data_IF_200336360521
#
_entry.id   IF_200336360521
#
_cell.length_a   1.000
_cell.length_b   1.000
_cell.length_c   1.000
_cell.angle_alpha   90.00
_cell.angle_beta   90.00
_cell.angle_gamma   90.00
#
_symmetry.space_group_name_H-M   'P 1'
#
loop_
_entity.id
_entity.type
_entity.pdbx_description
1 polymer ?
#
# COMPACT_ATOMS: atom_id res chain seq x y z
N UNK A 1 -66.53 4.57 19.04
CA UNK A 1 -65.62 5.02 17.56
C UNK A 1 -64.32 4.54 17.75
N UNK A 2 -64.43 2.82 17.53
CA UNK A 2 -62.85 2.63 17.18
C UNK A 2 -62.95 2.11 15.46
N UNK A 3 -61.47 2.57 15.05
CA UNK A 3 -61.01 2.00 13.38
C UNK A 3 -60.79 0.85 13.97
N UNK A 4 -61.40 -0.43 13.03
CA UNK A 4 -61.06 -1.51 12.75
C UNK A 4 -60.13 -1.63 12.18
N UNK A 5 -58.94 -2.87 12.12
CA UNK A 5 -57.97 -2.91 11.72
C UNK A 5 -58.45 -3.60 10.59
N UNK A 6 -57.99 -3.36 9.14
CA UNK A 6 -58.33 -4.68 7.88
C UNK A 6 -56.93 -5.44 7.74
N UNK A 7 -57.16 -6.45 8.65
CA UNK A 7 -56.70 -7.95 7.56
C UNK A 7 -55.57 -7.64 6.56
N UNK A 8 -54.36 -8.00 7.05
CA UNK A 8 -53.16 -8.86 6.23
C UNK A 8 -53.95 -9.80 5.15
N UNK A 9 -53.25 -9.16 4.07
CA UNK A 9 -53.10 -9.91 3.27
C UNK A 9 -51.52 -10.12 2.92
N UNK A 10 -51.23 -11.41 3.23
CA UNK A 10 -49.43 -11.91 3.27
C UNK A 10 -49.60 -12.37 1.53
N UNK A 11 -49.01 -11.20 0.71
CA UNK A 11 -48.33 -11.51 -0.32
C UNK A 11 -47.17 -12.10 -0.97
N UNK A 12 -47.32 -13.63 -1.69
CA UNK A 12 -45.92 -14.40 -1.58
C UNK A 12 -45.31 -13.14 -2.83
N UNK A 13 -43.65 -13.98 -1.89
CA UNK A 13 -42.25 -13.28 -3.14
C UNK A 13 -42.79 -13.86 -4.32
N UNK A 14 -42.16 -12.88 -5.54
CA UNK A 14 -42.24 -13.24 -6.95
C UNK A 14 -41.11 -14.26 -6.83
N UNK A 15 -41.34 -15.41 -7.74
CA UNK A 15 -40.39 -16.57 -7.87
C UNK A 15 -39.05 -15.84 -8.74
N UNK A 16 -37.56 -16.10 -7.75
CA UNK A 16 -36.48 -15.78 -8.61
C UNK A 16 -36.68 -16.35 -9.94
N UNK A 17 -36.62 -15.48 -10.68
CA UNK A 17 -35.98 -15.92 -12.07
C UNK A 17 -34.88 -16.44 -11.84
N UNK A 18 -34.40 -17.63 -12.50
CA UNK A 18 -32.59 -18.00 -12.24
C UNK A 18 -32.10 -17.06 -13.42
N UNK A 19 -31.11 -16.56 -13.23
CA UNK A 19 -30.15 -15.66 -14.03
C UNK A 19 -29.73 -16.67 -14.68
N UNK A 20 -29.93 -15.85 -16.55
CA UNK A 20 -29.59 -16.78 -17.69
C UNK A 20 -27.80 -16.79 -17.73
N UNK A 21 -27.19 -17.90 -18.12
CA UNK A 21 -26.47 -18.57 -18.46
C UNK A 21 -25.28 -17.41 -19.45
N UNK A 22 -23.97 -17.32 -18.78
CA UNK A 22 -23.06 -15.99 -18.86
C UNK A 22 -22.69 -16.62 -20.58
N UNK A 23 -22.82 -15.50 -21.37
CA UNK A 23 -21.64 -15.39 -22.13
C UNK A 23 -20.62 -14.61 -21.81
N UNK A 24 -19.57 -15.54 -22.02
CA UNK A 24 -18.28 -15.84 -21.95
C UNK A 24 -17.99 -14.20 -22.90
N UNK A 25 -16.29 -14.02 -22.43
CA UNK A 25 -15.87 -13.18 -23.14
C UNK A 25 -15.85 -11.24 -22.50
N UNK A 26 -14.82 -10.90 -21.43
CA UNK A 26 -14.08 -9.71 -21.46
C UNK A 26 -13.49 -9.60 -20.15
N UNK A 27 -12.15 -10.51 -20.65
CA UNK A 27 -10.87 -10.10 -19.57
C UNK A 27 -11.25 -8.67 -19.45
N UNK A 28 -11.04 -8.02 -17.73
CA UNK A 28 -10.70 -6.76 -17.54
C UNK A 28 -9.72 -6.63 -18.12
N UNK A 29 -9.78 -4.76 -17.77
CA UNK A 29 -8.53 -3.87 -18.82
C UNK A 29 -7.23 -3.63 -18.25
N UNK A 30 -6.79 -5.09 -17.72
CA UNK A 30 -5.06 -4.63 -16.95
C UNK A 30 -4.58 -5.61 -17.44
N UNK A 31 -5.25 -6.99 -18.55
CA UNK A 31 -4.12 -7.89 -18.70
C UNK A 31 -3.62 -7.58 -20.13
N UNK A 32 -4.17 -6.38 -20.91
CA UNK A 32 -3.46 -6.35 -22.25
C UNK A 32 -1.96 -5.66 -22.34
N UNK A 33 -1.54 -4.97 -21.29
CA UNK A 33 -0.06 -4.61 -21.22
C UNK A 33 0.96 -5.65 -20.73
N UNK A 34 1.08 -6.97 -20.10
CA UNK A 34 1.22 -8.26 -19.74
C UNK A 34 1.62 -9.08 -21.49
N UNK A 35 1.11 -9.20 -22.02
CA UNK A 35 0.78 -10.13 -23.30
C UNK A 35 1.46 -9.25 -23.73
N UNK A 36 1.73 -8.31 -24.49
CA UNK A 36 2.69 -7.51 -25.32
C UNK A 36 4.31 -7.90 -24.65
N UNK A 37 4.31 -7.93 -23.67
CA UNK A 37 6.17 -7.96 -23.34
C UNK A 37 6.02 -9.66 -22.86
N UNK A 38 5.72 -10.51 -22.97
CA UNK A 38 5.81 -11.92 -22.62
C UNK A 38 6.00 -12.15 -24.30
N UNK A 39 5.10 -11.70 -25.12
CA UNK A 39 5.46 -12.39 -26.82
C UNK A 39 6.81 -11.68 -27.64
N UNK A 40 7.52 -10.71 -26.78
CA UNK A 40 8.77 -10.57 -27.69
C UNK A 40 10.34 -11.26 -26.40
N UNK A 41 9.82 -11.73 -25.68
CA UNK A 41 10.92 -12.61 -24.99
C UNK A 41 11.34 -14.33 -25.76
N UNK A 42 10.21 -15.23 -26.62
CA UNK A 42 9.86 -16.22 -26.85
C UNK A 42 10.80 -16.06 -27.91
N UNK A 43 11.87 -15.62 -28.62
CA UNK A 43 12.42 -15.42 -29.90
C UNK A 43 14.15 -15.40 -29.62
N UNK A 44 14.88 -16.23 -28.88
CA UNK A 44 16.28 -16.62 -29.55
C UNK A 44 16.01 -18.30 -28.87
N UNK A 45 16.90 -19.09 -30.12
CA UNK A 45 17.79 -19.96 -29.96
C UNK A 45 17.82 -21.73 -29.38
N UNK A 46 17.12 -22.16 -30.06
CA UNK A 46 17.82 -23.95 -30.21
C UNK A 46 18.81 -23.78 -30.48
N UNK A 47 19.44 -24.80 -29.23
CA UNK A 47 20.72 -25.31 -29.80
C UNK A 47 21.30 -26.53 -28.63
N UNK A 48 21.16 -28.00 -28.75
CA UNK A 48 21.58 -28.63 -28.21
C UNK A 48 21.68 -29.74 -27.08
N UNK A 49 20.87 -30.32 -27.12
CA UNK A 49 21.08 -31.61 -26.42
C UNK A 49 22.00 -32.26 -25.88
N UNK A 50 22.20 -32.93 -24.65
CA UNK A 50 23.60 -33.81 -24.45
C UNK A 50 23.21 -34.53 -22.85
N UNK A 51 23.53 -35.72 -23.02
CA UNK A 51 23.10 -36.84 -21.98
C UNK A 51 23.63 -36.95 -20.53
N UNK A 52 23.59 -37.67 -19.43
CA UNK A 52 23.55 -38.27 -18.16
C UNK A 52 25.54 -38.93 -18.57
N UNK A 53 25.85 -38.47 -17.45
CA UNK A 53 26.58 -39.94 -16.25
C UNK A 53 27.35 -39.62 -15.21
N UNK A 54 26.89 -39.98 -13.95
CA UNK A 54 27.64 -40.78 -13.03
C UNK A 54 29.36 -40.59 -12.66
N UNK A 55 29.76 -40.77 -11.94
CA UNK A 55 30.93 -40.62 -10.96
C UNK A 55 31.72 -42.80 -11.16
N UNK A 56 32.68 -42.20 -10.69
CA UNK A 56 33.28 -42.50 -9.90
C UNK A 56 34.78 -42.66 -9.32
N UNK A 57 34.55 -42.29 -7.82
CA UNK A 57 36.44 -42.64 -6.98
C UNK A 57 37.38 -42.74 -7.45
N UNK A 58 38.79 -41.79 -7.01
CA UNK A 58 39.75 -42.24 -6.66
C UNK A 58 40.80 -43.25 -6.92
N UNK A 59 42.32 -42.08 -7.01
CA UNK A 59 43.59 -42.90 -7.10
C UNK A 59 44.59 -41.57 -6.80
N UNK A 60 45.62 -42.15 -6.16
CA UNK A 60 46.24 -41.62 -5.28
C UNK A 60 47.65 -40.67 -5.86
N UNK A 61 47.77 -39.46 -5.08
CA UNK A 61 48.79 -38.54 -5.50
C UNK A 61 49.98 -38.78 -5.53
N UNK A 62 51.26 -38.27 -7.04
CA UNK A 62 52.23 -38.41 -6.80
C UNK A 62 52.56 -37.02 -6.19
N UNK A 63 53.59 -37.14 -5.06
CA UNK A 63 54.31 -35.46 -4.52
C UNK A 63 55.27 -35.07 -4.86
N UNK A 64 55.12 -34.07 -5.45
CA UNK A 64 56.32 -33.36 -6.60
C UNK A 64 57.46 -32.74 -5.32
N UNK A 65 58.74 -32.73 -5.87
CA UNK A 65 59.45 -31.84 -4.74
C UNK A 65 59.26 -30.64 -4.74
N UNK A 66 59.85 -30.41 -3.25
CA UNK A 66 59.47 -29.14 -2.85
C UNK A 66 60.45 -28.16 -3.84
N UNK A 67 59.72 -26.79 -4.30
CA UNK A 67 60.75 -25.50 -4.87
C UNK A 67 60.72 -24.30 -4.13
N UNK A 68 61.97 -24.32 -4.15
CA UNK A 68 62.60 -23.58 -3.22
C UNK A 68 62.32 -22.18 -2.83
N UNK A 69 62.50 -21.63 -1.67
CA UNK A 69 61.91 -20.05 -1.18
C UNK A 69 62.20 -19.18 -2.09
N UNK A 70 61.01 -18.57 -2.90
CA UNK A 70 60.97 -17.20 -3.41
C UNK A 70 61.47 -16.56 -2.88
N UNK A 71 62.63 -15.12 -3.27
CA UNK A 71 62.74 -14.08 -2.52
C UNK A 71 61.58 -12.75 -1.97
N UNK A 72 61.51 -12.42 -0.50
CA UNK A 72 60.71 -11.40 -0.19
C UNK A 72 60.26 -10.55 -1.22
N UNK A 73 59.21 -10.53 -0.73
CA UNK A 73 58.57 -9.09 -1.64
C UNK A 73 59.07 -7.99 -1.32
N UNK A 74 59.44 -6.99 -1.72
CA UNK A 74 59.97 -5.20 -1.11
C UNK A 74 58.51 -4.77 -0.48
N UNK A 75 58.33 -4.06 0.42
CA UNK A 75 57.45 -3.69 0.78
C UNK A 75 56.41 -2.34 -0.06
N UNK A 76 55.28 -2.54 -0.50
CA UNK A 76 54.65 -1.11 -1.39
C UNK A 76 54.40 0.07 -0.51
N UNK A 77 54.21 1.12 -0.99
CA UNK A 77 54.15 2.53 -0.61
C UNK A 77 53.04 2.61 0.24
N UNK A 78 52.50 2.67 1.36
CA UNK A 78 51.57 3.07 2.38
C UNK A 78 50.65 4.12 1.61
N UNK A 79 49.76 4.10 0.93
CA UNK A 79 48.87 5.01 0.67
C UNK A 79 48.46 6.11 1.42
N UNK A 80 48.56 7.73 1.69
CA UNK A 80 48.15 8.37 2.44
C UNK A 80 46.60 8.43 2.54
N UNK A 81 45.90 8.78 4.22
CA UNK A 81 44.55 8.34 3.87
C UNK A 81 44.32 10.01 3.49
N UNK A 82 42.95 9.73 2.06
CA UNK A 82 42.26 11.06 2.03
C UNK A 82 41.13 11.71 3.35
N UNK A 83 41.77 12.90 3.13
CA UNK A 83 40.43 13.57 4.15
C UNK A 83 39.01 12.88 3.95
N UNK A 84 38.38 12.74 5.26
CA UNK A 84 36.99 12.81 4.82
C UNK A 84 36.04 13.60 4.55
N UNK A 85 35.52 13.52 3.56
CA UNK A 85 34.20 14.82 2.84
C UNK A 85 33.45 14.77 4.24
N UNK A 86 33.42 16.48 3.96
CA UNK A 86 32.73 17.13 4.93
C UNK A 86 31.07 16.52 4.89
N UNK A 87 30.51 16.33 5.76
CA UNK A 87 29.18 15.80 6.04
C UNK A 87 28.29 16.71 5.83
N UNK A 88 27.17 16.90 4.51
CA UNK A 88 26.48 18.04 4.44
C UNK A 88 25.79 18.60 5.73
N UNK A 89 25.32 19.61 6.27
CA UNK A 89 25.07 20.57 7.10
C UNK A 89 23.45 20.20 7.11
N UNK A 90 22.97 19.66 8.36
CA UNK A 90 21.65 19.29 8.18
C UNK A 90 20.83 20.63 7.72
N UNK A 91 20.41 20.85 6.82
CA UNK A 91 18.96 21.60 6.67
C UNK A 91 17.91 21.97 8.02
N UNK A 92 18.11 23.20 8.56
CA UNK A 92 16.94 23.28 9.32
C UNK A 92 15.30 22.49 9.03
N UNK A 93 15.10 21.38 9.61
CA UNK A 93 13.80 21.18 9.53
C UNK A 93 12.78 22.22 9.59
N UNK A 94 11.49 21.91 9.05
CA UNK A 94 10.52 23.18 8.99
C UNK A 94 10.04 22.79 10.86
N UNK A 95 10.05 23.63 11.41
CA UNK A 95 8.90 23.32 12.80
C UNK A 95 7.73 23.70 12.83
N UNK A 96 7.49 22.25 12.62
CA UNK A 96 5.97 21.95 12.45
C UNK A 96 5.07 22.45 14.00
N UNK A 97 4.11 23.30 14.27
CA UNK A 97 3.09 24.01 14.98
C UNK A 97 2.29 22.86 15.38
N UNK A 98 2.10 22.72 16.38
CA UNK A 98 1.05 21.87 17.13
C UNK A 98 -0.19 22.43 17.43
N UNK A 99 -1.36 22.09 16.54
CA UNK A 99 -2.80 23.14 16.69
C UNK A 99 -3.38 22.48 18.05
N UNK A 100 -3.73 21.12 17.73
CA UNK A 100 -4.58 20.03 18.79
C UNK A 100 -4.88 18.79 18.64
N UNK A 101 -5.32 18.19 19.10
CA UNK A 101 -5.96 16.38 18.96
C UNK A 101 -7.86 16.49 18.60
N UNK A 102 -8.13 16.02 17.40
CA UNK A 102 -9.08 15.55 16.73
C UNK A 102 -10.13 15.49 18.10
N UNK A 103 -11.36 15.37 17.80
CA UNK A 103 -12.07 14.56 18.37
C UNK A 103 -13.42 13.73 17.54
N UNK A 104 -14.24 12.89 17.70
CA UNK A 104 -15.31 12.45 17.38
C UNK A 104 -15.77 13.54 17.10
N UNK A 105 -16.54 14.30 17.85
CA UNK A 105 -16.96 15.65 17.81
C UNK A 105 -16.79 16.18 16.26
N UNK A 106 -15.36 16.49 16.43
CA UNK A 106 -14.98 17.27 15.13
C UNK A 106 -15.42 16.48 13.83
N UNK A 107 -14.83 15.17 13.96
CA UNK A 107 -15.99 14.37 12.82
C UNK A 107 -17.28 14.93 12.17
N UNK A 108 -17.82 13.92 13.44
CA UNK A 108 -19.56 14.55 13.39
C UNK A 108 -19.75 15.93 13.10
N UNK A 109 -19.68 16.76 13.32
CA UNK A 109 -19.62 18.47 12.98
C UNK A 109 -19.11 18.71 11.21
N UNK A 110 -17.98 18.61 11.16
CA UNK A 110 -17.54 17.75 9.71
C UNK A 110 -18.75 17.53 8.74
N UNK A 111 -19.17 16.36 9.16
CA UNK A 111 -20.12 15.70 8.65
C UNK A 111 -21.14 16.10 8.21
N UNK A 112 -21.86 17.10 9.37
CA UNK A 112 -22.70 18.12 9.39
C UNK A 112 -23.07 19.23 8.53
N UNK A 113 -21.54 19.92 8.63
CA UNK A 113 -21.19 20.82 7.70
C UNK A 113 -20.81 20.38 6.63
N UNK A 114 -20.85 19.15 6.16
CA UNK A 114 -20.89 19.09 4.50
C UNK A 114 -22.41 18.32 4.03
N UNK A 115 -23.35 18.50 4.28
CA UNK A 115 -24.68 18.38 4.77
C UNK A 115 -24.67 16.41 4.38
N UNK A 116 -23.49 15.80 4.52
CA UNK A 116 -23.26 14.65 4.51
C UNK A 116 -23.84 13.48 5.48
N UNK A 117 -24.46 13.90 6.68
CA UNK A 117 -25.54 13.12 7.72
C UNK A 117 -24.15 12.78 8.83
N UNK A 118 -24.17 11.30 9.33
CA UNK A 118 -23.49 11.07 10.47
C UNK A 118 -21.97 10.58 10.15
N UNK A 119 -20.60 10.34 10.95
CA UNK A 119 -19.95 9.79 10.80
C UNK A 119 -20.05 8.39 10.49
N UNK A 120 -19.31 7.30 10.16
CA UNK A 120 -19.15 6.35 9.65
C UNK A 120 -17.96 5.82 9.13
N UNK A 121 -17.55 4.41 9.42
CA UNK A 121 -15.91 3.60 9.05
C UNK A 121 -16.42 2.60 8.40
N UNK A 122 -15.76 2.01 7.40
CA UNK A 122 -16.02 1.41 6.59
C UNK A 122 -15.20 0.47 7.20
N UNK A 123 -15.50 -1.17 6.78
CA UNK A 123 -14.03 -2.52 7.55
C UNK A 123 -12.77 -2.03 6.63
N UNK A 124 -12.20 -1.54 6.15
CA UNK A 124 -10.80 -1.21 5.81
C UNK A 124 -10.45 0.19 6.41
N UNK A 125 -11.31 0.28 7.78
CA UNK A 125 -10.95 1.47 8.05
C UNK A 125 -10.98 3.12 7.59
N UNK A 126 -10.91 3.08 6.85
CA UNK A 126 -11.81 4.42 6.37
C UNK A 126 -13.01 5.23 6.36
N UNK A 127 -12.95 6.32 7.07
CA UNK A 127 -14.03 6.97 7.15
C UNK A 127 -14.39 8.01 6.23
N UNK A 128 -15.99 7.85 6.27
CA UNK A 128 -16.91 8.87 5.25
C UNK A 128 -18.03 9.32 6.41
N UNK A 129 -18.39 10.21 5.86
CA UNK A 129 -19.98 10.85 6.07
C UNK A 129 -21.02 9.82 5.38
N UNK A 130 -22.11 9.63 6.28
CA UNK A 130 -22.87 8.20 6.04
C UNK A 130 -24.00 9.31 5.45
N UNK A 131 -24.65 9.58 4.21
CA UNK A 131 -25.33 10.74 3.74
C UNK A 131 -27.18 9.82 4.41
N UNK A 132 -27.94 10.18 5.20
CA UNK A 132 -29.04 10.00 5.31
C UNK A 132 -30.46 10.18 3.89
N UNK A 133 -30.00 10.89 3.24
CA UNK A 133 -31.16 11.99 2.48
C UNK A 133 -30.47 11.73 0.92
N UNK A 134 -30.07 10.76 0.28
CA UNK A 134 -29.99 10.57 -0.90
C UNK A 134 -28.93 11.33 -1.64
N UNK A 135 -27.84 12.34 -0.82
CA UNK A 135 -26.85 12.31 -0.92
C UNK A 135 -25.81 11.66 -1.18
N UNK A 136 -24.38 11.54 -2.02
CA UNK A 136 -23.71 10.27 -2.19
C UNK A 136 -23.12 10.32 -0.55
N UNK A 137 -22.24 9.51 -0.28
CA UNK A 137 -21.23 9.28 0.77
C UNK A 137 -20.10 10.19 0.83
N UNK A 138 -19.50 10.70 1.80
CA UNK A 138 -18.68 11.64 1.24
C UNK A 138 -17.46 10.98 2.71
N UNK A 139 -15.98 10.48 1.63
CA UNK A 139 -15.14 9.83 2.34
C UNK A 139 -14.01 10.96 2.47
N UNK A 140 -13.37 11.26 3.68
CA UNK A 140 -12.58 12.00 4.33
C UNK A 140 -11.26 11.16 4.70
N UNK A 141 -10.21 12.17 5.04
CA UNK A 141 -9.03 11.76 5.86
C UNK A 141 -8.81 12.88 7.13
N UNK A 142 -8.71 12.19 8.03
CA UNK A 142 -7.84 13.33 9.44
C UNK A 142 -7.24 14.41 8.95
N UNK A 143 -6.54 14.71 7.76
CA UNK A 143 -6.50 15.86 7.44
C UNK A 143 -6.88 16.58 6.81
N UNK A 144 -8.24 16.39 6.04
CA UNK A 144 -9.34 16.74 5.62
C UNK A 144 -9.84 17.84 6.75
N UNK A 145 -9.86 16.78 7.71
CA UNK A 145 -10.65 17.29 9.31
C UNK A 145 -9.73 18.54 9.69
N UNK A 146 -8.27 18.37 10.06
CA UNK A 146 -7.52 19.56 10.40
C UNK A 146 -7.51 20.47 9.44
N UNK A 147 -7.90 20.07 7.72
CA UNK A 147 -7.76 21.70 7.04
C UNK A 147 -8.82 22.61 7.72
N UNK A 148 -10.39 21.67 7.80
CA UNK A 148 -12.08 22.00 8.03
C UNK A 148 -11.55 22.95 9.41
N UNK A 149 -11.04 21.83 9.94
CA UNK A 149 -11.31 22.71 11.77
C UNK A 149 -10.84 23.96 12.15
N UNK A 150 -9.28 24.05 11.11
CA UNK A 150 -8.54 25.49 11.76
C UNK A 150 -8.83 26.07 10.60
N UNK A 151 -9.46 25.98 9.38
CA UNK A 151 -9.48 26.97 8.26
C UNK A 151 -8.30 27.11 7.38
N UNK A 152 -7.18 26.18 7.58
CA UNK A 152 -6.00 26.21 7.20
C UNK A 152 -5.23 25.25 5.84
N UNK A 153 -5.00 25.28 4.98
CA UNK A 153 -4.77 24.32 3.76
C UNK A 153 -3.21 23.94 4.12
N UNK A 154 -2.33 24.08 5.08
CA UNK A 154 -1.29 24.00 5.11
C UNK A 154 -1.55 22.81 6.23
N UNK A 155 -2.52 22.84 6.96
CA UNK A 155 -2.58 22.15 8.31
C UNK A 155 -2.62 20.61 7.64
N UNK A 156 -2.15 19.62 8.61
CA UNK A 156 -2.16 18.39 8.14
C UNK A 156 -1.65 17.68 9.42
N UNK A 157 -2.79 16.21 9.28
CA UNK A 157 -2.44 15.30 10.63
C UNK A 157 -1.83 14.37 10.28
N UNK A 158 -1.27 13.79 11.45
CA UNK A 158 -0.57 12.49 12.41
C UNK A 158 -2.06 11.96 12.47
N UNK A 159 -1.90 11.25 12.31
CA UNK A 159 -2.77 9.51 13.00
C UNK A 159 -2.15 9.33 13.48
N UNK A 160 -2.57 8.71 15.13
CA UNK A 160 -1.82 7.72 15.99
C UNK A 160 -2.73 6.58 15.56
N UNK A 161 -3.75 6.02 16.24
CA UNK A 161 -4.97 5.07 16.36
C UNK A 161 -5.90 5.64 14.82
N UNK A 162 -5.80 4.81 13.60
CA UNK A 162 -6.57 4.78 12.52
C UNK A 162 -8.21 5.05 12.96
N UNK A 163 -8.93 3.84 14.09
CA UNK A 163 -9.67 3.87 14.59
C UNK A 163 -10.14 4.81 15.95
N UNK A 164 -9.33 5.45 16.53
CA UNK A 164 -9.68 6.28 17.46
C UNK A 164 -9.29 7.94 16.98
N UNK A 165 -10.32 8.61 16.50
CA UNK A 165 -9.86 9.91 15.83
C UNK A 165 -9.49 10.82 17.42
N UNK A 166 -9.28 10.69 18.68
CA UNK A 166 -8.90 11.12 19.77
C UNK A 166 -7.45 10.89 19.60
N UNK A 167 -6.81 10.27 18.73
CA UNK A 167 -5.27 10.07 18.83
C UNK A 167 -4.89 10.77 17.40
N UNK A 168 -5.77 11.45 16.73
CA UNK A 168 -5.34 12.00 15.71
C UNK A 168 -4.99 13.57 16.05
N UNK A 169 -3.36 14.33 15.76
CA UNK A 169 -3.01 15.36 16.17
C UNK A 169 -2.87 16.31 14.87
N UNK A 170 -3.47 17.26 14.77
CA UNK A 170 -3.42 18.45 13.78
C UNK A 170 -1.91 19.20 14.15
N UNK A 171 -1.21 19.54 12.91
CA UNK A 171 -0.01 20.63 13.11
C UNK A 171 -0.52 21.24 11.59
N UNK A 172 0.76 22.51 11.81
CA UNK A 172 0.81 23.13 10.84
C UNK A 172 2.23 23.31 10.50
#
# INVERSE_FOLDING_TARGET
>A
MLPAFLTGKKEPPPARTAPPLAPDGSLPASERGMLIFVATLLGVGTLAKATSSAVPVASPTPTPPEPSPAPSPTPSPTRSPVPPKPSPKRSPSPTSTFLGILTARDLSTFCAANHAGRVAQHSDRSWYCKSTSGHPSLPFTSTDICRWRYDDKAAWAVAGDIDDPTTWKCYM
#
